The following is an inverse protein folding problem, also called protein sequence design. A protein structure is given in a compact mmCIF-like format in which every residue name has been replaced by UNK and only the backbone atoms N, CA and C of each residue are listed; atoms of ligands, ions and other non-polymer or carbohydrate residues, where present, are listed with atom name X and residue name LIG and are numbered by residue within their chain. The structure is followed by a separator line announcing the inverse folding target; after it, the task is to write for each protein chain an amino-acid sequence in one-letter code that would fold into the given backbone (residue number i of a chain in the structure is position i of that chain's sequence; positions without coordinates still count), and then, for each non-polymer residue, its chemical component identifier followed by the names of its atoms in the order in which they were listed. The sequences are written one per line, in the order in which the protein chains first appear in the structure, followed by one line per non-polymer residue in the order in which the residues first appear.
data_IF_297316145245
#
_entry.id   IF_297316145245
#
_cell.length_a   1.000
_cell.length_b   1.000
_cell.length_c   1.000
_cell.angle_alpha   90.00
_cell.angle_beta   90.00
_cell.angle_gamma   90.00
#
_symmetry.space_group_name_H-M   'P 1'
#
loop_
_entity.id
_entity.type
_entity.pdbx_description
1 polymer ?
#
# COMPACT_ATOMS: atom_id res chain seq x y z
N UNK A 1 -5.90 -20.34 -9.96
CA UNK A 1 -4.87 -21.04 -8.99
C UNK A 1 -4.98 -21.51 -7.26
N UNK A 2 -4.64 -22.07 -6.70
CA UNK A 2 -5.10 -22.23 -5.26
C UNK A 2 -4.56 -21.40 -4.49
N UNK A 3 -5.42 -21.13 -3.23
CA UNK A 3 -5.18 -20.02 -2.30
C UNK A 3 -3.33 -19.98 -1.86
N UNK A 4 -3.27 -21.21 -1.39
CA UNK A 4 -2.05 -21.20 -0.83
C UNK A 4 -0.61 -21.05 -2.12
N UNK A 5 -1.23 -20.95 -3.27
CA UNK A 5 -0.14 -20.98 -4.23
C UNK A 5 0.10 -19.43 -4.33
N UNK A 6 -1.25 -19.11 -4.30
CA UNK A 6 -1.11 -17.44 -4.52
C UNK A 6 -0.87 -16.89 -3.23
N UNK A 7 -0.54 -17.20 -1.65
CA UNK A 7 -0.11 -16.70 -1.46
C UNK A 7 1.88 -16.53 -0.75
N UNK A 8 2.05 -17.70 -1.89
CA UNK A 8 3.05 -18.54 -1.77
C UNK A 8 4.16 -17.39 -2.80
N UNK A 9 3.39 -16.83 -3.67
CA UNK A 9 3.45 -15.51 -4.84
C UNK A 9 4.06 -14.42 -4.18
N UNK A 10 2.81 -13.92 -3.30
CA UNK A 10 2.56 -12.72 -2.84
C UNK A 10 4.21 -12.69 -2.01
N UNK A 11 3.93 -13.81 -1.27
CA UNK A 11 5.34 -13.76 -0.01
C UNK A 11 6.40 -13.77 -0.75
N UNK A 12 6.96 -14.78 -1.78
CA UNK A 12 8.04 -14.65 -2.71
C UNK A 12 8.53 -13.32 -3.41
N UNK A 13 7.20 -12.26 -3.28
CA UNK A 13 7.70 -10.84 -4.25
C UNK A 13 7.93 -9.51 -2.94
N UNK A 14 7.62 -10.06 -1.73
CA UNK A 14 7.27 -9.23 -0.52
C UNK A 14 8.86 -9.44 -0.14
N UNK A 15 9.28 -10.61 -0.31
CA UNK A 15 11.00 -11.35 -0.41
C UNK A 15 12.13 -10.28 -1.13
N UNK A 16 11.92 -10.54 -2.66
CA UNK A 16 12.49 -9.95 -3.80
C UNK A 16 12.65 -8.28 -3.10
N UNK A 17 11.49 -7.73 -2.76
CA UNK A 17 11.20 -6.44 -2.40
C UNK A 17 12.34 -5.70 -1.38
N UNK A 18 11.94 -7.18 -0.50
CA UNK A 18 12.91 -6.67 0.63
C UNK A 18 14.62 -6.89 1.00
N UNK A 19 15.02 -7.62 0.14
CA UNK A 19 15.98 -7.89 -0.31
C UNK A 19 17.13 -7.07 -1.16
N UNK A 20 15.91 -6.14 -1.67
CA UNK A 20 16.07 -4.64 -2.21
C UNK A 20 16.13 -3.63 -1.67
N UNK A 21 15.54 -3.70 -0.51
CA UNK A 21 15.40 -2.69 0.55
C UNK A 21 15.78 -1.25 0.71
N UNK A 22 17.12 -1.45 0.44
CA UNK A 22 17.57 -0.38 0.31
C UNK A 22 17.09 0.76 -0.82
N UNK A 23 16.79 0.55 -1.62
CA UNK A 23 15.98 1.01 -2.92
C UNK A 23 14.85 1.90 -2.14
N UNK A 24 14.11 1.12 -1.46
CA UNK A 24 12.60 1.38 -0.96
C UNK A 24 12.94 1.52 0.47
N UNK A 25 14.07 2.63 1.00
CA UNK A 25 13.88 3.09 2.37
C UNK A 25 14.30 4.86 1.84
N UNK A 26 13.96 5.86 2.78
CA UNK A 26 14.26 7.25 2.80
C UNK A 26 15.97 7.34 2.73
N UNK A 27 16.27 6.70 3.91
CA UNK A 27 17.85 6.86 4.33
C UNK A 27 18.57 5.30 3.28
N UNK A 28 18.73 4.88 2.26
CA UNK A 28 19.56 3.74 2.15
C UNK A 28 21.16 3.54 2.38
N UNK A 29 21.05 2.38 2.93
CA UNK A 29 22.69 1.99 3.70
C UNK A 29 22.63 2.00 5.37
N UNK A 30 21.39 2.85 5.70
CA UNK A 30 20.91 3.34 7.43
C UNK A 30 19.69 2.59 7.62
N UNK A 31 19.15 2.75 7.59
CA UNK A 31 17.39 2.39 7.48
C UNK A 31 17.47 0.65 7.30
N UNK A 32 16.82 -0.16 7.93
CA UNK A 32 16.89 -1.22 7.81
C UNK A 32 17.99 -2.35 7.88
N UNK A 33 19.63 -1.34 7.88
CA UNK A 33 20.77 -2.29 7.76
C UNK A 33 20.81 -3.01 9.30
N UNK A 34 20.00 -2.74 10.13
CA UNK A 34 20.33 -4.01 11.37
C UNK A 34 19.10 -4.49 11.62
N UNK A 35 19.38 -6.26 12.24
CA UNK A 35 18.35 -6.68 12.49
C UNK A 35 17.64 -6.03 13.55
N UNK A 36 16.56 -6.08 13.78
CA UNK A 36 15.14 -5.74 14.27
C UNK A 36 14.22 -7.09 14.22
N UNK A 37 13.21 -6.51 15.50
CA UNK A 37 12.22 -7.52 15.76
C UNK A 37 11.38 -6.71 14.45
N UNK A 38 11.09 -5.44 14.07
CA UNK A 38 10.83 -4.96 12.78
C UNK A 38 11.54 -4.29 11.67
N UNK A 39 11.66 -5.70 10.93
CA UNK A 39 12.52 -5.92 10.03
C UNK A 39 11.72 -5.11 8.54
N UNK A 40 12.02 -4.60 7.61
CA UNK A 40 11.74 -4.14 6.63
C UNK A 40 10.61 -5.16 6.26
N UNK A 41 10.65 -6.22 5.89
CA UNK A 41 9.96 -7.47 5.33
C UNK A 41 8.71 -7.56 6.46
N UNK A 42 9.47 -7.51 7.88
CA UNK A 42 7.94 -8.07 8.99
C UNK A 42 7.14 -6.59 8.72
N UNK A 43 7.48 -5.01 8.51
CA UNK A 43 6.77 -4.38 8.36
C UNK A 43 5.91 -3.96 7.54
N UNK A 44 6.56 -4.47 6.44
CA UNK A 44 5.71 -4.47 5.01
C UNK A 44 4.27 -5.77 4.95
N UNK A 45 4.88 -6.91 5.26
CA UNK A 45 4.03 -8.01 5.32
C UNK A 45 2.70 -7.73 6.48
N UNK A 46 3.36 -6.76 7.81
CA UNK A 46 2.64 -6.13 8.83
C UNK A 46 1.10 -5.16 7.94
N UNK A 47 1.98 -4.46 7.05
CA UNK A 47 1.08 -3.28 6.77
C UNK A 47 -0.16 -4.13 5.63
N UNK A 48 0.48 -5.08 4.75
CA UNK A 48 -0.19 -6.05 3.77
C UNK A 48 -1.84 -6.53 4.66
N UNK A 49 -0.87 -7.46 5.54
CA UNK A 49 -1.85 -8.18 6.31
C UNK A 49 -2.97 -7.35 7.75
N UNK A 50 -2.39 -6.28 7.85
CA UNK A 50 -3.25 -5.48 8.73
C UNK A 50 -5.11 -6.13 8.46
N UNK A 51 -6.27 -5.80 9.41
CA UNK A 51 -7.24 -6.42 9.04
C UNK A 51 -8.29 -5.52 9.87
N UNK A 52 -7.88 -3.81 9.58
CA UNK A 52 -8.77 -3.08 10.09
C UNK A 52 -8.57 -2.80 11.69
N UNK A 53 -8.02 -3.26 12.63
CA UNK A 53 -8.54 -3.00 13.82
C UNK A 53 -7.49 -1.63 14.64
N UNK A 54 -7.18 -1.54 15.41
CA UNK A 54 -6.49 -0.48 16.28
C UNK A 54 -5.13 -1.05 16.24
N UNK A 55 -3.77 -0.02 15.68
CA UNK A 55 -2.57 -0.98 15.41
C UNK A 55 -2.19 -1.76 16.38
N UNK A 56 -2.33 -1.30 17.67
CA UNK A 56 -2.06 -1.75 19.09
C UNK A 56 -2.05 -3.68 18.64
N UNK A 57 -3.76 -3.73 18.76
CA UNK A 57 -4.27 -4.87 18.25
C UNK A 57 -4.05 -5.85 17.12
N UNK A 58 -3.81 -5.38 15.96
CA UNK A 58 -2.68 -5.05 15.27
C UNK A 58 -1.38 -6.24 15.31
N UNK A 59 -0.95 -5.40 16.33
CA UNK A 59 0.63 -5.56 16.78
C UNK A 59 0.46 -6.80 17.83
N UNK A 60 -0.44 -7.12 18.20
CA UNK A 60 -0.77 -8.27 19.35
C UNK A 60 -1.17 -9.65 18.60
N UNK A 61 -2.02 -9.37 17.44
CA UNK A 61 -2.33 -10.47 16.62
C UNK A 61 -0.81 -10.90 15.66
N UNK A 62 -0.29 -9.78 15.14
CA UNK A 62 0.80 -10.01 14.18
C UNK A 62 2.44 -10.72 15.13
N UNK A 63 2.46 -10.61 16.31
CA UNK A 63 3.68 -11.10 17.22
C UNK A 63 2.76 -11.87 18.16
N UNK A 64 1.55 -12.59 18.22
CA UNK A 64 1.24 -13.67 18.81
C UNK A 64 1.03 -13.12 20.59
N UNK A 65 0.81 -11.76 20.77
CA UNK A 65 1.17 -11.90 22.16
C UNK A 65 1.78 -11.79 22.71
N UNK A 66 3.32 -11.46 21.97
CA UNK A 66 3.95 -11.78 22.64
C UNK A 66 4.72 -10.75 23.70
N UNK A 67 5.21 -10.77 25.08
CA UNK A 67 5.25 -9.73 26.04
C UNK A 67 6.27 -8.94 25.09
N UNK A 68 7.31 -9.28 24.52
CA UNK A 68 8.18 -8.46 24.05
C UNK A 68 8.06 -7.86 22.94
N UNK A 69 6.76 -8.06 22.34
CA UNK A 69 6.14 -6.79 20.80
C UNK A 69 6.78 -5.59 21.35
N UNK A 70 6.92 -4.87 19.73
CA UNK A 70 7.67 -3.59 19.62
C UNK A 70 6.06 -2.75 20.02
N UNK A 71 6.37 -1.26 20.44
CA UNK A 71 4.85 -0.32 20.52
C UNK A 71 4.93 -0.22 19.01
N UNK A 72 3.31 0.47 19.02
CA UNK A 72 2.36 0.83 17.89
C UNK A 72 3.79 2.26 17.42
N UNK A 73 4.26 3.17 18.68
CA UNK A 73 5.11 4.05 17.93
C UNK A 73 6.25 3.84 17.58
N UNK A 74 6.79 2.62 17.84
CA UNK A 74 8.04 1.95 17.21
C UNK A 74 7.67 1.65 15.55
N UNK A 75 6.54 0.80 15.37
CA UNK A 75 6.05 0.87 14.23
C UNK A 75 6.04 1.86 13.64
N UNK A 76 5.18 2.94 13.64
CA UNK A 76 4.90 3.95 13.35
C UNK A 76 6.55 4.65 12.81
N UNK A 77 7.14 4.87 13.39
CA UNK A 77 8.74 4.81 13.30
C UNK A 77 9.53 4.21 12.50
N UNK A 78 9.48 2.49 12.01
CA UNK A 78 9.63 1.98 11.23
C UNK A 78 8.80 2.33 9.71
N UNK A 79 7.49 2.41 9.86
CA UNK A 79 6.56 2.52 8.73
C UNK A 79 6.98 3.89 7.90
N UNK A 80 7.57 4.74 8.71
CA UNK A 80 7.84 6.25 7.87
C UNK A 80 9.07 6.18 7.09
N UNK A 81 10.23 4.95 7.16
CA UNK A 81 11.44 4.70 6.54
C UNK A 81 11.19 4.59 5.18
N UNK A 82 10.12 3.54 4.84
CA UNK A 82 9.87 2.69 3.97
C UNK A 82 8.99 3.97 3.09
N UNK A 83 9.52 3.53 2.01
CA UNK A 83 8.95 4.45 0.58
C UNK A 83 7.30 3.91 -0.03
N UNK A 84 6.47 4.58 -0.60
CA UNK A 84 5.17 3.93 -0.73
C UNK A 84 5.82 3.25 -2.49
N UNK A 85 6.85 3.21 -2.80
CA UNK A 85 7.19 2.24 -4.27
C UNK A 85 7.44 0.85 -3.75
N UNK A 86 7.90 0.65 -2.58
CA UNK A 86 8.15 -1.08 -2.48
C UNK A 86 6.22 -1.55 -2.37
N UNK A 87 5.42 -0.91 -2.18
CA UNK A 87 4.08 -1.16 -2.74
C UNK A 87 3.66 -1.37 -3.95
N UNK A 88 3.96 -0.87 -4.69
CA UNK A 88 3.74 -0.61 -5.74
C UNK A 88 4.73 -1.96 -6.88
N UNK A 89 5.72 -1.68 -6.41
CA UNK A 89 6.46 -2.85 -6.81
C UNK A 89 6.18 -4.43 -6.61
N UNK A 90 5.95 -4.82 -5.50
CA UNK A 90 5.25 -5.63 -5.09
C UNK A 90 4.06 -5.78 -5.39
N UNK A 91 3.05 -4.87 -5.77
CA UNK A 91 1.75 -5.20 -6.45
C UNK A 91 1.73 -5.94 -7.74
N UNK A 92 2.78 -4.41 -8.55
CA UNK A 92 3.46 -5.10 -10.21
C UNK A 92 3.93 -6.29 -10.26
N UNK A 93 4.85 -6.99 -9.85
CA UNK A 93 5.76 -8.04 -9.43
C UNK A 93 4.50 -9.27 -8.99
N UNK A 94 3.76 -9.39 -8.12
CA UNK A 94 3.10 -10.07 -7.42
C UNK A 94 1.78 -10.11 -8.77
N UNK A 95 1.53 -9.28 -9.51
CA UNK A 95 0.24 -9.22 -10.73
C UNK A 95 0.81 -9.94 -11.66
N UNK A 96 2.04 -9.34 -11.77
CA UNK A 96 2.61 -10.29 -12.97
C UNK A 96 2.90 -11.64 -12.90
N UNK A 97 3.19 -12.14 -11.86
CA UNK A 97 2.71 -13.91 -11.51
C UNK A 97 1.67 -14.44 -11.22
N UNK A 98 0.43 -13.91 -11.12
CA UNK A 98 -0.62 -14.24 -10.98
C UNK A 98 -1.33 -13.91 -12.32
N UNK A 99 -0.52 -12.97 -13.25
CA UNK A 99 -1.45 -13.04 -14.32
C UNK A 99 -1.13 -13.95 -15.44
N UNK A 100 -2.40 -14.54 -16.31
CA UNK A 100 -2.37 -15.61 -16.99
C UNK A 100 -2.30 -15.04 -18.71
N UNK A 101 -1.35 -15.05 -19.19
CA UNK A 101 -0.53 -14.46 -20.63
C UNK A 101 -1.75 -15.36 -21.60
N UNK A 102 -2.85 -14.11 -22.31
CA UNK A 102 -3.95 -14.50 -22.80
C UNK A 102 -3.47 -13.80 -24.58
N UNK A 103 -3.27 -14.47 -25.88
CA UNK A 103 -3.07 -14.07 -26.90
C UNK A 103 -3.91 -13.22 -27.40
N UNK A 104 -5.48 -12.75 -26.68
CA UNK A 104 -6.88 -11.89 -26.94
C UNK A 104 -6.46 -10.94 -26.30
N UNK A 105 -7.62 -10.44 -26.74
CA UNK A 105 -7.56 -8.82 -26.07
C UNK A 105 -8.08 -8.47 -25.26
N UNK A 106 -7.07 -7.93 -24.13
CA UNK A 106 -7.40 -8.01 -22.67
C UNK A 106 -8.53 -6.85 -22.40
N UNK A 107 -9.74 -6.76 -21.84
CA UNK A 107 -10.71 -6.09 -21.13
C UNK A 107 -10.54 -5.72 -19.94
N UNK A 108 -10.21 -4.64 -19.93
CA UNK A 108 -9.98 -3.55 -18.80
C UNK A 108 -10.64 -2.61 -18.08
N UNK A 109 -11.26 -2.54 -17.11
CA UNK A 109 -12.17 -1.96 -16.31
C UNK A 109 -10.99 -0.67 -15.74
N UNK A 110 -11.51 0.47 -15.56
CA UNK A 110 -11.31 1.78 -15.47
C UNK A 110 -12.39 2.51 -13.93
N UNK A 111 -12.10 2.33 -12.44
CA UNK A 111 -12.82 3.09 -11.99
C UNK A 111 -12.30 3.92 -10.67
N UNK A 112 -13.29 5.01 -10.28
CA UNK A 112 -12.43 5.46 -9.17
C UNK A 112 -13.03 5.93 -7.73
N UNK A 113 -12.31 6.32 -6.97
CA UNK A 113 -12.81 6.15 -5.49
C UNK A 113 -11.98 7.52 -4.81
N UNK A 114 -12.81 8.28 -3.99
CA UNK A 114 -12.41 9.62 -3.08
C UNK A 114 -12.20 8.93 -1.79
N UNK A 115 -11.12 8.98 -1.33
CA UNK A 115 -10.87 8.73 0.28
C UNK A 115 -10.19 9.96 1.24
N UNK A 116 -10.81 9.84 2.31
CA UNK A 116 -10.40 11.26 2.89
C UNK A 116 -9.37 10.56 3.86
N UNK A 117 -8.49 11.28 3.95
CA UNK A 117 -7.59 11.07 4.54
C UNK A 117 -7.59 12.14 5.76
N UNK A 118 -6.50 12.11 6.87
CA UNK A 118 -6.43 12.89 7.92
C UNK A 118 -5.79 14.46 7.91
N UNK A 119 -7.41 15.40 8.34
CA UNK A 119 -6.79 16.90 7.58
C UNK A 119 -5.34 17.57 8.11
N UNK A 120 -5.46 17.73 6.89
CA UNK A 120 -3.43 18.75 6.80
C UNK A 120 -3.68 19.82 5.47
N UNK A 121 -4.04 21.06 6.37
CA UNK A 121 -4.35 22.16 5.64
C UNK A 121 -2.87 22.72 4.68
N UNK A 122 -1.65 22.05 5.35
CA UNK A 122 -0.58 22.10 4.36
C UNK A 122 -0.51 21.88 3.45
N UNK A 123 -1.10 20.47 3.14
CA UNK A 123 -1.26 19.94 1.90
C UNK A 123 -2.23 20.40 0.80
N UNK A 124 -1.81 21.19 0.04
CA UNK A 124 -2.67 22.09 -1.00
C UNK A 124 -3.03 20.88 -2.21
N UNK A 125 -2.62 19.76 -2.46
CA UNK A 125 -3.11 18.74 -3.68
C UNK A 125 -4.36 17.90 -3.07
N UNK A 126 -4.75 17.95 -1.74
CA UNK A 126 -5.65 17.29 -1.24
C UNK A 126 -6.98 18.20 -0.41
N UNK A 127 -6.34 18.96 0.36
CA UNK A 127 -6.92 19.60 1.00
C UNK A 127 -8.13 20.52 0.33
N UNK A 128 -9.50 20.93 1.46
CA UNK A 128 -10.41 21.70 1.01
C UNK A 128 -10.94 22.44 2.51
N UNK A 129 -10.70 23.44 2.33
CA UNK A 129 -11.41 24.56 2.92
C UNK A 129 -12.57 24.00 3.87
N UNK A 130 -13.38 23.40 2.83
CA UNK A 130 -14.92 23.09 3.63
C UNK A 130 -15.99 24.18 2.88
N UNK A 131 -17.00 24.01 2.86
CA UNK A 131 -17.88 24.99 2.33
C UNK A 131 -19.04 24.68 3.22
N UNK A 132 -20.06 25.85 3.01
CA UNK A 132 -21.46 26.07 3.84
C UNK A 132 -21.44 25.72 5.12
N UNK A 133 -20.44 25.68 6.14
CA UNK A 133 -19.90 25.42 7.41
C UNK A 133 -19.64 23.73 7.73
N UNK A 134 -19.31 23.34 6.62
CA UNK A 134 -18.32 21.74 6.64
C UNK A 134 -17.70 22.05 7.10
N UNK A 135 -16.74 21.09 7.87
CA UNK A 135 -15.54 21.22 8.67
C UNK A 135 -14.72 20.84 7.21
N UNK A 136 -13.11 21.51 7.52
CA UNK A 136 -12.10 20.73 6.64
C UNK A 136 -11.82 19.74 6.18
N UNK A 137 -11.26 18.71 4.94
CA UNK A 137 -10.84 18.26 5.06
C UNK A 137 -9.51 17.69 4.23
N UNK A 138 -9.26 16.60 3.77
CA UNK A 138 -8.39 16.06 2.73
C UNK A 138 -8.69 14.96 2.21
N UNK A 139 -8.64 15.22 0.54
CA UNK A 139 -9.02 14.13 0.25
C UNK A 139 -8.03 13.43 -0.93
N UNK A 140 -8.28 12.28 -1.05
CA UNK A 140 -6.98 11.76 -2.13
C UNK A 140 -7.98 10.79 -2.93
N UNK A 141 -7.30 10.16 -4.32
CA UNK A 141 -8.09 10.16 -5.23
C UNK A 141 -7.67 8.83 -6.06
N UNK A 142 -8.08 7.46 -5.70
CA UNK A 142 -7.43 6.06 -5.65
C UNK A 142 -8.11 5.77 -7.63
N UNK A 143 -7.28 5.51 -8.38
CA UNK A 143 -7.90 4.97 -9.70
C UNK A 143 -7.37 3.88 -9.58
N UNK A 144 -8.39 3.07 -10.00
CA UNK A 144 -8.24 1.46 -10.28
C UNK A 144 -8.23 0.68 -11.03
N UNK A 145 -7.69 -0.44 -12.00
CA UNK A 145 -7.15 -0.65 -13.12
C UNK A 145 -7.67 -2.26 -12.82
N UNK A 146 -8.74 -2.68 -13.46
CA UNK A 146 -9.18 -4.20 -12.79
C UNK A 146 -9.34 -5.02 -14.52
N UNK A 147 -9.21 -6.04 -13.97
CA UNK A 147 -8.91 -6.84 -15.05
C UNK A 147 -10.41 -7.60 -14.96
N UNK A 148 -10.94 -7.74 -16.42
CA UNK A 148 -12.68 -8.48 -16.10
C UNK A 148 -12.67 -9.69 -16.05
N UNK A 149 -11.27 -10.65 -17.15
CA UNK A 149 -11.53 -11.98 -17.09
C UNK A 149 -10.90 -12.50 -16.22
N UNK A 150 -9.88 -11.68 -15.57
CA UNK A 150 -8.80 -12.60 -14.45
C UNK A 150 -9.36 -12.19 -13.04
N UNK A 151 -10.20 -11.28 -12.87
CA UNK A 151 -10.58 -10.60 -12.36
C UNK A 151 -9.68 -10.41 -10.62
N UNK A 152 -8.64 -9.23 -11.45
CA UNK A 152 -7.62 -9.06 -10.76
C UNK A 152 -7.28 -7.62 -10.49
N UNK A 153 -6.69 -6.62 -10.11
CA UNK A 153 -6.63 -5.29 -9.86
C UNK A 153 -4.92 -5.51 -9.99
N UNK A 154 -5.09 -5.35 -11.44
CA UNK A 154 -3.70 -5.45 -12.33
C UNK A 154 -2.94 -3.89 -12.07
N UNK A 155 -3.13 -2.44 -11.64
CA UNK A 155 -2.84 -1.40 -11.20
C UNK A 155 -3.34 -0.44 -10.64
N UNK A 156 -2.79 0.85 -10.01
CA UNK A 156 -3.13 1.71 -9.06
C UNK A 156 -3.22 2.99 -10.00
N UNK A 157 -3.43 4.08 -9.62
CA UNK A 157 -3.07 5.01 -9.66
C UNK A 157 -3.48 6.24 -8.12
N UNK A 158 -2.76 6.80 -6.70
CA UNK A 158 -3.58 7.71 -6.09
C UNK A 158 -3.07 9.12 -6.53
N UNK A 159 -3.41 10.26 -6.30
CA UNK A 159 -3.10 11.28 -6.63
C UNK A 159 -4.66 12.28 -5.53
N UNK A 160 -3.59 13.60 -5.65
CA UNK A 160 -4.67 14.70 -4.62
C UNK A 160 -5.71 14.60 -5.47
N UNK A 161 -6.88 14.94 -4.99
CA UNK A 161 -8.16 15.59 -5.57
C UNK A 161 -8.09 16.50 -6.10
N UNK A 162 -7.26 17.46 -5.76
CA UNK A 162 -7.56 18.74 -6.71
C UNK A 162 -6.60 18.57 -8.00
N UNK A 163 -5.76 17.80 -8.38
CA UNK A 163 -5.06 17.34 -9.41
C UNK A 163 -6.29 16.51 -10.22
N UNK A 164 -6.88 15.93 -9.75
CA UNK A 164 -7.19 14.65 -10.83
C UNK A 164 -7.60 15.17 -12.03
N UNK A 165 -7.83 14.51 -12.72
CA UNK A 165 -7.59 14.64 -14.37
C UNK A 165 -8.94 13.58 -14.91
N UNK A 166 -9.68 12.81 -13.90
CA UNK A 166 -10.51 11.71 -14.97
C UNK A 166 -11.48 12.44 -15.84
N UNK A 167 -11.67 13.27 -15.48
CA UNK A 167 -12.56 14.17 -16.86
C UNK A 167 -11.91 14.39 -18.24
N UNK A 168 -10.58 14.43 -18.24
CA UNK A 168 -10.00 14.51 -19.47
C UNK A 168 -9.97 13.37 -20.18
N UNK A 169 -10.17 12.09 -19.54
CA UNK A 169 -10.21 10.75 -20.21
C UNK A 169 -11.62 10.20 -21.05
N UNK A 170 -12.58 11.13 -20.70
CA UNK A 170 -13.87 10.95 -21.49
C UNK A 170 -14.13 11.86 -22.61
#
# INVERSE_FOLDING_TARGET
MKPKHIKKLLMSEIETVANASDKYCSNPGRDFSRERKLSFKKVVESIIGMGSKGLTNELIDIFNNDPEMPSASAFVQQRSKIKPEAFRDILAGFTEKITEQSCQLRLLAVDGSDIQIATNPDDEDTYFPGANGQKPYNLIHLNALYDLEQHIYVDSRIQGRMSGNEHMAL
#
